data_IF_801568426356
#
_entry.id   IF_801568426356
#
_cell.length_a   1.000
_cell.length_b   1.000
_cell.length_c   1.000
_cell.angle_alpha   90.00
_cell.angle_beta   90.00
_cell.angle_gamma   90.00
#
_symmetry.space_group_name_H-M   'P 1'
#
loop_
_entity.id
_entity.type
_entity.pdbx_description
1 polymer ?
#
# COMPACT_ATOMS: atom_id res chain seq x y z
N UNK A 1 -19.40 -2.28 9.07
CA UNK A 1 -18.03 -1.73 9.89
C UNK A 1 -17.97 -0.36 8.75
N UNK A 2 -17.95 0.93 9.10
CA UNK A 2 -17.62 1.93 8.54
C UNK A 2 -16.61 2.58 8.64
N UNK A 3 -15.43 2.40 7.54
CA UNK A 3 -13.79 2.98 7.57
C UNK A 3 -13.36 4.32 7.13
N UNK A 4 -12.57 4.80 7.23
CA UNK A 4 -12.07 6.21 7.63
C UNK A 4 -12.76 6.57 5.56
N UNK A 5 -12.24 7.79 5.12
CA UNK A 5 -12.91 8.15 4.17
C UNK A 5 -12.59 9.61 3.92
N UNK A 6 -12.08 9.71 2.44
CA UNK A 6 -11.72 10.86 2.03
C UNK A 6 -12.70 12.32 2.35
N UNK A 7 -11.85 13.56 2.09
CA UNK A 7 -13.02 15.09 2.05
C UNK A 7 -13.70 14.46 1.04
N UNK A 8 -14.16 13.88 0.11
CA UNK A 8 -15.17 13.38 -0.99
C UNK A 8 -15.99 12.42 -0.91
N UNK A 9 -15.86 11.83 0.73
CA UNK A 9 -16.69 10.86 0.83
C UNK A 9 -16.42 9.57 0.25
N UNK A 10 -15.16 9.07 0.16
CA UNK A 10 -15.09 7.87 -0.70
C UNK A 10 -14.09 6.99 0.22
N UNK A 11 -14.30 5.77 0.97
CA UNK A 11 -13.35 4.71 1.52
C UNK A 11 -11.82 5.10 1.05
N UNK A 12 -10.88 5.11 1.66
CA UNK A 12 -9.22 5.21 1.60
C UNK A 12 -8.37 3.89 2.40
N UNK A 13 -7.29 4.07 1.81
CA UNK A 13 -6.53 2.79 2.54
C UNK A 13 -7.37 1.39 2.41
N UNK A 14 -7.20 0.85 3.20
CA UNK A 14 -7.80 -0.74 3.26
C UNK A 14 -9.46 -1.12 3.01
N UNK A 15 -9.87 0.28 3.34
CA UNK A 15 -11.22 0.13 3.35
C UNK A 15 -11.46 0.68 1.84
N UNK A 16 -11.20 0.92 0.74
CA UNK A 16 -11.57 1.25 -0.46
C UNK A 16 -11.94 -0.06 -1.32
N UNK A 17 -12.63 -0.42 -1.74
CA UNK A 17 -13.33 -1.79 -2.65
C UNK A 17 -12.42 -2.57 -3.17
N UNK A 18 -11.43 -2.09 -3.76
CA UNK A 18 -10.14 -2.36 -4.81
C UNK A 18 -9.17 -2.33 -3.95
N UNK A 19 -8.53 -1.99 -2.82
CA UNK A 19 -7.22 -2.34 -2.01
C UNK A 19 -7.41 -3.76 -1.93
N UNK A 20 -5.53 -4.00 -2.07
CA UNK A 20 -5.29 -5.14 -1.96
C UNK A 20 -4.48 -5.73 -1.13
N UNK A 21 -3.92 -4.54 -0.34
CA UNK A 21 -3.19 -4.29 1.16
C UNK A 21 -3.73 -3.60 1.78
N UNK A 22 -3.80 -4.09 3.26
CA UNK A 22 -3.97 -3.39 4.69
C UNK A 22 -2.82 -2.83 4.98
N UNK A 23 -3.27 -1.29 5.78
CA UNK A 23 -2.34 -0.45 5.91
C UNK A 23 -1.33 -0.76 6.77
N UNK A 24 -1.54 -2.01 7.56
CA UNK A 24 -0.50 -2.80 7.86
C UNK A 24 0.42 -3.85 7.32
N UNK A 25 -0.10 -4.15 5.71
CA UNK A 25 1.05 -4.65 5.13
C UNK A 25 1.53 -3.55 4.11
N UNK A 26 0.62 -2.59 3.70
CA UNK A 26 1.66 -1.14 3.26
C UNK A 26 3.07 -0.74 3.88
N UNK A 27 2.43 -0.46 5.63
CA UNK A 27 3.94 -0.56 6.81
C UNK A 27 4.79 -1.54 6.65
N UNK A 28 4.76 -3.00 6.56
CA UNK A 28 5.41 -3.73 6.51
C UNK A 28 6.30 -4.13 4.94
N UNK A 29 5.63 -3.99 3.97
CA UNK A 29 6.00 -3.30 2.82
C UNK A 29 7.23 -2.17 2.46
N UNK A 30 6.93 -1.73 3.19
CA UNK A 30 8.00 -0.15 3.63
C UNK A 30 9.36 -0.74 4.27
N UNK A 31 8.91 -1.04 5.69
CA UNK A 31 9.95 -1.79 6.25
C UNK A 31 10.26 -2.82 5.52
N UNK A 32 10.41 -3.90 4.95
CA UNK A 32 10.88 -5.01 4.12
C UNK A 32 11.80 -4.35 3.37
N UNK A 33 11.49 -3.30 2.49
CA UNK A 33 12.45 -2.38 1.43
C UNK A 33 13.36 -1.97 2.44
N UNK A 34 13.05 -1.07 3.51
CA UNK A 34 14.38 -0.29 4.14
C UNK A 34 15.27 -1.13 4.80
N UNK A 35 14.77 -2.40 5.42
CA UNK A 35 16.09 -3.26 5.60
C UNK A 35 16.49 -4.16 4.63
N UNK A 36 16.82 -3.88 3.55
CA UNK A 36 17.27 -4.73 2.43
C UNK A 36 16.31 -5.92 1.80
N UNK A 37 15.36 -6.38 2.36
CA UNK A 37 14.76 -8.03 2.23
C UNK A 37 14.56 -8.26 1.00
N UNK A 38 14.81 -7.16 -0.65
CA UNK A 38 14.10 -7.63 -1.73
C UNK A 38 14.00 -6.43 -2.40
N UNK A 39 14.52 -5.93 -3.67
CA UNK A 39 14.03 -5.43 -4.44
C UNK A 39 12.33 -5.18 -5.12
N UNK A 40 11.90 -4.34 -5.82
CA UNK A 40 10.32 -4.51 -5.73
C UNK A 40 9.86 -5.71 -6.70
N UNK A 41 10.73 -6.86 -7.72
CA UNK A 41 9.81 -7.93 -8.05
C UNK A 41 9.14 -8.72 -6.67
N UNK A 42 10.38 -8.93 -5.69
CA UNK A 42 10.38 -9.92 -4.40
C UNK A 42 9.62 -9.41 -3.33
N UNK A 43 9.31 -8.16 -3.24
CA UNK A 43 8.70 -7.58 -2.49
C UNK A 43 6.78 -7.64 -3.29
N UNK A 44 6.51 -7.77 -4.68
CA UNK A 44 5.30 -7.92 -5.32
C UNK A 44 4.91 -9.23 -5.22
N UNK A 45 5.89 -10.03 -5.21
CA UNK A 45 5.51 -11.38 -5.33
C UNK A 45 5.15 -12.11 -3.38
N UNK A 46 6.01 -11.28 -2.67
CA UNK A 46 5.93 -11.62 -1.20
C UNK A 46 4.34 -10.92 -0.72
N UNK A 47 3.82 -9.86 -1.55
CA UNK A 47 2.91 -9.26 -0.87
C UNK A 47 1.22 -9.28 -2.04
N UNK A 48 1.67 -10.06 -2.86
CA UNK A 48 0.30 -10.49 -3.98
C UNK A 48 0.46 -9.70 -4.53
N UNK A 49 1.02 -8.25 -4.80
CA UNK A 49 0.85 -6.92 -5.37
C UNK A 49 1.43 -6.70 -6.49
N UNK A 50 0.99 -5.88 -7.88
CA UNK A 50 1.85 -5.51 -8.55
C UNK A 50 3.43 -4.65 -8.12
N UNK A 51 4.33 -4.59 -9.13
CA UNK A 51 5.58 -4.02 -9.18
C UNK A 51 5.23 -2.43 -8.95
N UNK A 52 4.57 -1.80 -9.63
CA UNK A 52 3.49 -0.40 -9.84
C UNK A 52 3.57 0.13 -8.21
N UNK A 53 2.43 -1.25 -7.57
CA UNK A 53 2.39 -1.00 -6.60
C UNK A 53 3.34 -0.60 -5.08
N UNK A 54 3.93 -1.66 -5.31
CA UNK A 54 5.14 -1.88 -4.31
C UNK A 54 6.12 -0.52 -4.86
N UNK A 55 6.51 -0.12 -5.61
CA UNK A 55 6.97 0.91 -6.32
C UNK A 55 5.80 2.19 -5.43
N UNK A 56 4.90 2.67 -5.51
CA UNK A 56 4.35 3.52 -5.07
C UNK A 56 4.12 3.72 -3.66
N UNK A 57 4.17 2.65 -3.17
CA UNK A 57 4.22 2.15 -1.99
C UNK A 57 5.77 2.49 -0.88
N UNK A 58 6.60 2.19 -1.25
CA UNK A 58 8.17 2.41 -1.27
C UNK A 58 8.67 4.34 -1.09
N UNK A 59 8.10 4.52 -2.66
CA UNK A 59 8.16 5.82 -3.07
C UNK A 59 7.59 7.06 -2.35
N UNK A 60 6.43 6.74 -1.68
CA UNK A 60 5.49 7.50 -0.61
C UNK A 60 4.47 8.10 -1.83
N UNK A 61 4.48 7.63 -3.42
CA UNK A 61 3.47 7.84 -3.86
C UNK A 61 2.39 7.55 -4.01
N UNK A 62 1.72 7.07 -3.05
CA UNK A 62 0.50 6.81 -2.59
C UNK A 62 -0.08 7.56 -2.26
N UNK A 63 -0.61 8.25 -3.08
CA UNK A 63 -1.51 9.42 -2.46
C UNK A 63 -2.20 9.46 -1.34
N UNK A 64 -1.49 11.09 -1.09
CA UNK A 64 -2.17 11.77 -0.34
C UNK A 64 -4.09 12.21 -0.62
N UNK A 65 -5.00 11.61 0.49
CA UNK A 65 -5.88 12.02 1.03
C UNK A 65 -5.85 13.39 0.90
N UNK A 66 -5.96 14.16 0.09
CA UNK A 66 -6.48 15.34 0.57
C UNK A 66 -8.25 15.22 0.81
#
# INVERSE_FOLDING_TARGET
MNGPRNHTGHRIGEWHHRAKLTDAQVAAVRADYESGKGGYLVLSKRYGCGMSTVRDIVQYRTRWAA
#
